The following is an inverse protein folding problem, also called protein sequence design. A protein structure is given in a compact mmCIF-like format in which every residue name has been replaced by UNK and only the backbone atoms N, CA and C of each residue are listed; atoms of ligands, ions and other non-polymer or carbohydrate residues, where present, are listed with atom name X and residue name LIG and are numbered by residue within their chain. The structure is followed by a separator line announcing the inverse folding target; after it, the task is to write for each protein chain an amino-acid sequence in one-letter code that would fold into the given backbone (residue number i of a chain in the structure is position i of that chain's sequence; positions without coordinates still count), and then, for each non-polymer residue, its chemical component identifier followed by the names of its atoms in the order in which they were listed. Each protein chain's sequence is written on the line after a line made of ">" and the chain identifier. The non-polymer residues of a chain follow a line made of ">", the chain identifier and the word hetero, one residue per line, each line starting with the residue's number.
data_IF_701368323067
#
_entry.id   IF_701368323067
#
_cell.length_a   1.000
_cell.length_b   1.000
_cell.length_c   1.000
_cell.angle_alpha   90.00
_cell.angle_beta   90.00
_cell.angle_gamma   90.00
#
_symmetry.space_group_name_H-M   'P 1'
#
loop_
_entity.id
_entity.type
_entity.pdbx_description
1 polymer ?
#
# COMPACT_ATOMS: atom_id res chain seq x y z
N UNK A 1 -57.54 14.25 17.93
CA UNK A 1 -57.06 13.59 17.85
C UNK A 1 -56.29 12.78 16.38
N UNK A 2 -57.04 13.04 15.83
CA UNK A 2 -56.84 12.44 14.01
C UNK A 2 -55.59 13.32 13.64
N UNK A 3 -55.58 14.74 13.75
CA UNK A 3 -54.31 15.57 13.31
C UNK A 3 -53.46 15.24 14.20
N UNK A 4 -53.20 15.12 15.49
CA UNK A 4 -52.12 14.72 16.27
C UNK A 4 -51.51 13.17 15.63
N UNK A 5 -51.71 12.05 15.01
CA UNK A 5 -51.42 11.23 14.30
C UNK A 5 -50.75 11.53 13.23
N UNK A 6 -51.46 12.53 12.74
CA UNK A 6 -50.64 12.99 11.16
C UNK A 6 -49.44 13.91 11.68
N UNK A 7 -49.50 14.98 12.64
CA UNK A 7 -48.39 15.22 12.95
C UNK A 7 -47.10 14.47 13.71
N UNK A 8 -47.09 13.45 14.26
CA UNK A 8 -46.46 12.58 14.84
C UNK A 8 -45.86 11.63 13.79
N UNK A 9 -46.39 11.36 13.15
CA UNK A 9 -45.90 10.54 11.76
C UNK A 9 -45.19 11.43 10.35
N UNK A 10 -45.66 12.84 10.23
CA UNK A 10 -44.71 13.62 9.42
C UNK A 10 -43.72 13.86 10.53
N UNK A 11 -43.15 14.31 11.75
CA UNK A 11 -42.11 14.30 12.29
C UNK A 11 -41.31 13.00 12.32
N UNK A 12 -41.87 11.74 12.30
CA UNK A 12 -41.12 10.74 12.46
C UNK A 12 -40.57 10.47 10.94
N UNK A 13 -40.75 10.55 10.06
CA UNK A 13 -40.59 10.38 8.70
C UNK A 13 -39.66 11.79 8.14
N UNK A 14 -39.58 12.62 8.83
CA UNK A 14 -38.75 13.59 9.07
C UNK A 14 -37.30 13.63 9.62
N UNK A 15 -38.16 12.79 10.58
CA UNK A 15 -36.16 12.73 11.55
C UNK A 15 -35.65 11.51 11.18
N UNK A 16 -36.29 9.88 10.11
CA UNK A 16 -35.69 9.10 9.63
C UNK A 16 -34.86 9.97 8.25
N UNK A 17 -35.14 10.44 8.10
CA UNK A 17 -34.75 11.56 6.48
C UNK A 17 -32.86 12.37 6.88
N UNK A 18 -33.70 12.87 8.36
CA UNK A 18 -31.72 13.74 9.13
C UNK A 18 -31.25 12.52 9.68
N UNK A 19 -31.36 11.26 9.50
CA UNK A 19 -30.18 10.62 10.17
C UNK A 19 -29.49 10.05 8.99
N UNK A 20 -29.62 9.91 7.88
CA UNK A 20 -29.00 9.57 6.60
C UNK A 20 -28.17 10.80 6.32
N UNK A 21 -27.33 10.96 7.68
CA UNK A 21 -25.90 11.59 7.64
C UNK A 21 -25.12 10.71 6.65
N UNK A 22 -24.96 10.69 5.79
CA UNK A 22 -23.68 9.55 4.90
C UNK A 22 -22.55 9.91 5.36
N UNK A 23 -22.29 8.69 6.28
CA UNK A 23 -21.13 8.90 7.00
C UNK A 23 -19.78 8.79 6.31
N UNK A 24 -19.21 9.87 6.48
CA UNK A 24 -18.23 10.54 6.03
C UNK A 24 -16.85 9.28 5.56
N UNK A 25 -16.42 8.97 4.73
CA UNK A 25 -15.09 7.85 4.75
C UNK A 25 -14.04 9.03 4.41
N UNK A 26 -12.72 9.32 5.30
CA UNK A 26 -11.67 9.42 4.58
C UNK A 26 -10.51 8.25 4.50
N UNK A 27 -10.34 8.84 2.51
CA UNK A 27 -9.60 7.87 2.29
C UNK A 27 -8.59 8.15 1.75
N UNK A 28 -7.35 7.44 1.97
CA UNK A 28 -6.18 7.15 1.46
C UNK A 28 -5.93 6.49 0.41
N UNK A 29 -4.77 6.71 -0.29
CA UNK A 29 -4.35 5.83 -1.61
C UNK A 29 -2.93 6.14 -1.47
N UNK A 30 -2.20 4.78 -2.25
CA UNK A 30 -0.65 5.19 -1.99
C UNK A 30 0.14 5.76 -3.00
N UNK A 31 1.06 6.29 -2.88
CA UNK A 31 2.13 7.11 -3.20
C UNK A 31 2.99 6.63 -5.04
N UNK A 32 2.12 5.23 -5.32
CA UNK A 32 2.65 4.43 -6.24
C UNK A 32 1.27 4.41 -6.86
N UNK A 33 1.26 5.07 -8.74
CA UNK A 33 0.64 5.14 -9.32
C UNK A 33 -0.32 3.72 -10.06
N UNK A 34 0.39 2.47 -9.79
CA UNK A 34 -0.57 1.44 -10.04
C UNK A 34 -1.40 1.21 -8.74
N UNK A 35 -1.78 2.20 -7.72
CA UNK A 35 -2.28 2.04 -6.37
C UNK A 35 -3.47 3.06 -6.64
N UNK A 36 -3.56 3.65 -8.10
CA UNK A 36 -4.40 4.91 -8.24
C UNK A 36 -5.82 4.10 -8.88
N UNK A 37 -5.80 2.63 -9.66
CA UNK A 37 -6.64 2.89 -10.19
C UNK A 37 -7.56 2.22 -9.05
N UNK A 38 -7.24 1.46 -8.37
CA UNK A 38 -7.49 0.36 -7.31
C UNK A 38 -8.74 1.62 -6.47
N UNK A 39 -7.83 2.75 -5.63
CA UNK A 39 -8.35 3.81 -5.38
C UNK A 39 -9.90 4.50 -5.80
N UNK A 40 -9.99 4.45 -7.01
CA UNK A 40 -10.67 5.14 -7.51
C UNK A 40 -12.07 3.77 -8.13
N UNK A 41 -11.75 3.08 -8.01
CA UNK A 41 -12.53 2.05 -8.32
C UNK A 41 -13.58 2.15 -6.75
N UNK A 42 -12.76 1.86 -5.94
CA UNK A 42 -13.39 2.07 -4.44
C UNK A 42 -14.31 3.34 -3.83
N UNK A 43 -13.45 4.29 -4.37
CA UNK A 43 -14.30 5.52 -3.92
C UNK A 43 -16.15 5.90 -4.74
N UNK A 44 -15.29 5.45 -6.18
CA UNK A 44 -16.71 5.39 -6.81
C UNK A 44 -17.92 4.31 -6.05
N UNK A 45 -17.48 3.44 -6.19
CA UNK A 45 -18.24 1.99 -5.20
C UNK A 45 -18.43 2.68 -4.20
N UNK A 46 -18.09 3.10 -3.24
CA UNK A 46 -18.38 3.74 -1.96
C UNK A 46 -19.48 4.93 -2.26
N UNK A 47 -19.23 5.92 -2.83
CA UNK A 47 -20.11 7.04 -3.07
C UNK A 47 -21.71 6.05 -3.75
N UNK A 48 -21.29 5.46 -5.06
CA UNK A 48 -22.94 4.69 -5.37
C UNK A 48 -23.50 4.65 -4.67
N UNK A 49 -22.85 3.90 -3.03
CA UNK A 49 -23.65 3.31 -2.27
C UNK A 49 -23.92 4.05 -1.34
N UNK A 50 -24.22 5.66 -1.36
CA UNK A 50 -24.28 6.73 -1.17
C UNK A 50 -23.65 6.95 0.23
N UNK A 51 -22.44 6.58 0.25
CA UNK A 51 -21.48 7.46 1.16
C UNK A 51 -20.58 8.61 0.28
N UNK A 52 -20.05 9.45 1.36
CA UNK A 52 -19.54 10.78 1.13
C UNK A 52 -18.24 10.17 1.54
N UNK A 53 -17.23 10.14 0.28
CA UNK A 53 -15.79 9.96 0.22
C UNK A 53 -14.78 11.21 0.08
N UNK A 54 -14.10 11.68 1.23
CA UNK A 54 -13.09 12.41 1.20
C UNK A 54 -11.68 12.06 0.78
N UNK A 55 -11.29 12.31 -0.06
CA UNK A 55 -10.13 11.72 -1.02
C UNK A 55 -10.55 11.12 -2.03
N UNK A 56 -9.14 10.41 -2.46
CA UNK A 56 -8.36 9.60 -1.80
C UNK A 56 -6.72 10.65 -2.26
N UNK A 57 -6.66 10.85 -0.35
CA UNK A 57 -5.12 11.23 -0.66
C UNK A 57 -4.17 10.84 -0.29
N UNK A 58 -3.23 11.07 -0.98
CA UNK A 58 -1.57 10.38 -1.29
C UNK A 58 -1.09 10.29 -0.26
N UNK A 59 -0.48 8.69 -0.07
CA UNK A 59 0.10 8.94 1.17
C UNK A 59 0.89 7.51 1.07
N UNK A 60 2.26 7.89 2.16
CA UNK A 60 2.96 6.53 2.07
C UNK A 60 2.83 5.46 3.12
N UNK A 61 3.04 4.13 3.33
CA UNK A 61 2.23 3.18 3.87
C UNK A 61 2.37 3.88 5.38
N UNK A 62 3.78 4.03 5.54
CA UNK A 62 3.91 4.07 7.42
C UNK A 62 3.47 5.68 7.63
N UNK A 63 2.53 6.86 7.10
CA UNK A 63 2.06 8.18 6.88
C UNK A 63 0.62 7.46 7.32
N UNK A 64 0.16 6.34 6.31
CA UNK A 64 -1.33 5.85 6.15
C UNK A 64 -1.61 5.36 7.57
N UNK A 65 -0.76 4.49 8.00
CA UNK A 65 -1.17 3.71 9.28
C UNK A 65 -0.92 4.62 10.46
N UNK A 66 -0.10 5.23 11.05
CA UNK A 66 -0.01 6.24 11.49
C UNK A 66 -1.32 7.26 11.51
N UNK A 67 -1.93 7.66 10.32
CA UNK A 67 -3.03 8.27 10.78
C UNK A 67 -4.59 7.73 10.97
N UNK A 68 -4.66 6.39 9.94
CA UNK A 68 -5.46 5.65 10.66
C UNK A 68 -5.45 4.61 12.06
N UNK A 69 -4.55 5.04 12.52
CA UNK A 69 -3.94 4.55 14.04
C UNK A 69 -4.81 5.89 14.66
N UNK A 70 -4.60 6.78 14.30
CA UNK A 70 -5.57 8.14 14.87
C UNK A 70 -6.47 8.61 14.41
N UNK A 71 -7.60 8.27 13.43
CA UNK A 71 -8.73 8.45 13.18
C UNK A 71 -8.31 9.15 12.04
N UNK A 72 -7.43 9.81 11.66
CA UNK A 72 -7.23 10.97 10.29
C UNK A 72 -7.71 10.37 9.30
N UNK A 73 -8.14 8.71 9.02
CA UNK A 73 -8.08 8.36 7.69
C UNK A 73 -9.11 7.10 8.15
N UNK A 74 -9.71 6.43 7.61
CA UNK A 74 -10.66 5.31 7.96
C UNK A 74 -10.22 4.24 6.90
N UNK A 75 -9.80 4.63 5.45
CA UNK A 75 -9.85 3.90 4.76
C UNK A 75 -8.59 4.25 3.32
N UNK A 76 -7.86 2.58 3.03
CA UNK A 76 -6.99 2.56 1.68
C UNK A 76 -7.46 1.07 1.27
N UNK A 77 -7.09 0.84 0.16
CA UNK A 77 -7.01 -0.15 -0.97
C UNK A 77 -5.81 -0.20 -1.07
N UNK A 78 -4.67 -0.49 -0.87
CA UNK A 78 -3.44 -0.16 -1.55
C UNK A 78 -2.47 -1.22 -0.34
N UNK A 79 -3.05 -1.62 0.75
CA UNK A 79 -2.47 -2.91 1.59
C UNK A 79 -1.85 -3.77 1.12
N UNK A 80 -0.21 -4.61 0.98
CA UNK A 80 0.47 -5.18 0.77
C UNK A 80 0.73 -6.57 2.05
N UNK A 81 0.04 -7.60 2.42
CA UNK A 81 0.50 -7.84 3.50
C UNK A 81 1.03 -8.73 3.45
N UNK A 82 2.11 -9.35 4.25
CA UNK A 82 3.54 -9.48 4.51
C UNK A 82 4.86 -8.31 4.58
N UNK A 83 4.67 -7.34 3.50
CA UNK A 83 5.59 -6.64 3.94
C UNK A 83 4.70 -5.39 4.62
N UNK A 84 3.49 -5.10 5.18
CA UNK A 84 2.60 -3.95 6.24
C UNK A 84 2.82 -4.80 7.51
N UNK A 85 2.67 -6.24 7.35
CA UNK A 85 2.41 -6.70 9.12
C UNK A 85 3.13 -5.83 10.17
N UNK A 86 3.82 -5.54 10.02
CA UNK A 86 4.36 -4.71 10.94
C UNK A 86 3.84 -3.44 11.56
N UNK A 87 2.91 -2.37 10.63
CA UNK A 87 2.40 -1.42 10.79
C UNK A 87 1.17 -1.72 11.13
N UNK A 88 0.67 -3.16 10.78
CA UNK A 88 -0.40 -3.44 11.35
C UNK A 88 -0.62 -3.64 12.38
N UNK A 89 0.67 -4.26 13.12
CA UNK A 89 0.57 -4.93 14.79
C UNK A 89 1.20 -3.81 15.14
N UNK A 90 1.97 -2.49 15.17
CA UNK A 90 2.21 -1.28 15.37
C UNK A 90 0.91 -0.38 15.93
N UNK A 91 -0.06 -0.66 14.90
CA UNK A 91 -1.52 0.26 15.33
C UNK A 91 -1.92 -0.63 16.44
N UNK A 92 -1.70 -1.29 17.11
CA UNK A 92 -2.00 -2.42 18.54
C UNK A 92 -4.00 -2.49 18.04
N UNK A 93 -4.35 -3.02 17.17
CA UNK A 93 -5.62 -3.15 16.77
C UNK A 93 -6.82 -2.41 16.18
N UNK A 94 -6.09 -1.32 16.16
CA UNK A 94 -6.94 0.19 15.23
C UNK A 94 -6.94 -0.03 13.76
N UNK A 95 -6.07 -0.63 13.42
CA UNK A 95 -5.60 -0.75 12.22
C UNK A 95 -6.05 -2.25 11.87
N UNK A 96 -7.23 -2.90 11.03
CA UNK A 96 -7.27 -4.20 10.19
C UNK A 96 -7.93 -3.97 9.01
N UNK A 97 -6.56 -5.27 8.98
CA UNK A 97 -7.09 -6.15 7.03
C UNK A 97 -8.08 -6.10 6.97
N UNK A 98 -8.64 -6.04 5.91
CA UNK A 98 -10.16 -5.97 5.54
C UNK A 98 -10.68 -6.79 4.14
N UNK A 99 -10.41 -8.33 3.95
CA UNK A 99 -10.25 -9.00 2.61
C UNK A 99 -9.25 -8.70 1.79
N UNK A 100 -9.76 -9.21 0.31
CA UNK A 100 -8.31 -9.41 -0.84
C UNK A 100 -9.20 -8.54 -1.80
N UNK A 101 -8.57 -7.75 -2.55
CA UNK A 101 -8.89 -6.78 -3.40
C UNK A 101 -8.39 -8.18 -4.77
N UNK A 102 -7.77 -9.07 -4.74
CA UNK A 102 -6.99 -9.82 -5.03
C UNK A 102 -6.09 -11.00 -4.72
N UNK A 103 -6.81 -11.59 -4.44
CA UNK A 103 -5.23 -13.51 -4.01
C UNK A 103 -4.45 -13.17 -4.59
N UNK A 104 -3.10 -13.37 -3.58
CA UNK A 104 -1.69 -13.59 -4.37
C UNK A 104 -1.45 -12.75 -6.50
N UNK A 105 -2.29 -11.26 -6.37
CA UNK A 105 -2.42 -10.97 -7.47
C UNK A 105 -0.68 -9.69 -7.39
N UNK A 106 -0.31 -9.75 -6.40
CA UNK A 106 1.09 -9.03 -6.69
C UNK A 106 2.16 -10.05 -6.84
N UNK A 107 3.13 -9.74 -6.83
CA UNK A 107 4.68 -10.76 -6.82
C UNK A 107 5.66 -10.17 -6.17
N UNK A 108 6.90 -10.19 -5.57
CA UNK A 108 8.05 -9.39 -5.01
C UNK A 108 9.16 -10.37 -5.58
N UNK A 109 9.83 -9.63 -6.29
CA UNK A 109 11.40 -10.10 -6.27
C UNK A 109 12.52 -9.22 -6.76
N UNK A 110 14.02 -9.70 -7.48
CA UNK A 110 14.99 -9.28 -7.99
C UNK A 110 15.01 -9.38 -9.63
N UNK A 111 15.12 -8.13 -10.35
CA UNK A 111 15.27 -8.50 -11.89
C UNK A 111 16.06 -8.12 -12.27
N UNK A 112 16.91 -7.79 -13.27
CA UNK A 112 17.63 -7.86 -14.35
C UNK A 112 17.15 -8.87 -15.79
N UNK A 113 17.81 -7.40 -17.07
CA UNK A 113 17.53 -7.62 -18.05
C UNK A 113 17.71 -9.50 -18.40
N UNK A 114 17.17 -9.75 -19.51
CA UNK A 114 16.98 -10.95 -19.70
C UNK A 114 18.57 -11.63 -20.60
N UNK A 115 18.54 -10.39 -21.48
CA UNK A 115 19.69 -11.16 -22.42
C UNK A 115 21.09 -10.78 -21.22
N UNK A 116 21.13 -10.19 -20.27
CA UNK A 116 22.68 -10.38 -19.22
C UNK A 116 22.15 -11.79 -18.16
N UNK A 117 21.44 -12.04 -18.13
CA UNK A 117 20.70 -13.19 -17.02
C UNK A 117 21.08 -14.85 -18.28
N UNK A 118 20.74 -15.07 -19.43
CA UNK A 118 21.00 -15.25 -20.41
C UNK A 118 22.68 -16.03 -20.61
N UNK A 119 22.92 -14.73 -20.79
CA UNK A 119 24.52 -14.69 -21.29
C UNK A 119 25.60 -15.24 -19.95
N UNK A 120 25.18 -14.58 -18.57
CA UNK A 120 26.14 -15.03 -17.70
C UNK A 120 25.51 -16.08 -16.57
N UNK A 121 24.35 -16.61 -17.19
CA UNK A 121 23.55 -17.99 -16.82
C UNK A 121 23.32 -17.69 -15.08
N UNK A 122 22.62 -16.22 -14.89
CA UNK A 122 22.02 -15.54 -13.65
C UNK A 122 20.88 -16.46 -13.55
N UNK A 123 20.47 -16.81 -11.95
CA UNK A 123 19.43 -17.65 -11.84
C UNK A 123 18.80 -17.05 -10.14
N UNK A 124 19.91 -16.54 -9.70
CA UNK A 124 19.87 -16.30 -8.46
C UNK A 124 20.07 -15.05 -7.91
N UNK A 125 19.93 -13.88 -7.12
CA UNK A 125 20.52 -12.65 -6.77
C UNK A 125 22.36 -12.90 -6.34
N UNK A 126 22.67 -14.03 -5.96
CA UNK A 126 24.02 -14.83 -5.35
C UNK A 126 24.69 -14.84 -6.54
N UNK A 127 24.05 -15.20 -8.20
CA UNK A 127 24.66 -15.16 -8.98
C UNK A 127 25.41 -13.86 -9.63
N UNK A 128 24.86 -12.80 -9.38
CA UNK A 128 25.37 -11.29 -9.54
C UNK A 128 27.12 -10.92 -8.80
N UNK A 129 26.98 -11.77 -7.52
CA UNK A 129 28.50 -11.66 -7.04
C UNK A 129 29.91 -11.87 -8.05
N UNK A 130 29.57 -12.69 -9.34
CA UNK A 130 30.84 -13.16 -10.53
C UNK A 130 30.61 -12.35 -11.60
N UNK A 131 29.47 -11.55 -11.54
CA UNK A 131 29.73 -10.52 -12.89
C UNK A 131 28.75 -8.92 -12.28
N UNK A 132 29.40 -8.83 -11.15
CA UNK A 132 28.91 -7.56 -10.40
C UNK A 132 29.32 -6.28 -11.10
N UNK A 133 30.31 -5.99 -11.79
CA UNK A 133 30.74 -4.77 -12.97
C UNK A 133 29.65 -4.80 -13.98
N UNK A 134 29.05 -5.59 -14.60
CA UNK A 134 28.59 -5.54 -15.42
C UNK A 134 26.89 -4.54 -14.93
N UNK A 135 26.70 -4.03 -13.92
CA UNK A 135 25.79 -3.29 -13.42
C UNK A 135 26.32 -2.42 -12.33
N UNK A 136 27.99 -2.30 -12.64
CA UNK A 136 28.47 -0.97 -11.81
C UNK A 136 28.53 0.39 -12.77
N UNK A 137 27.64 1.08 -11.71
CA UNK A 137 27.00 2.19 -12.66
C UNK A 137 28.23 3.38 -11.85
N UNK A 138 29.05 3.08 -10.95
CA UNK A 138 29.65 3.91 -10.34
C UNK A 138 31.41 3.76 -9.83
N UNK A 139 31.05 2.64 -10.81
CA UNK A 139 32.57 2.32 -10.72
C UNK A 139 33.63 1.39 -9.63
N UNK A 140 32.81 1.63 -8.50
CA UNK A 140 33.10 0.93 -7.00
C UNK A 140 33.44 -0.44 -7.01
N UNK A 141 32.76 -1.24 -7.80
CA UNK A 141 33.26 -2.91 -8.24
C UNK A 141 32.06 -3.50 -7.77
N UNK A 142 31.28 -2.79 -7.52
CA UNK A 142 29.66 -3.93 -7.03
C UNK A 142 28.92 -3.12 -7.79
N UNK A 143 27.61 -4.17 -7.99
CA UNK A 143 26.64 -3.69 -9.05
C UNK A 143 25.77 -2.82 -7.94
N UNK A 144 24.98 -1.85 -8.87
CA UNK A 144 24.09 -1.21 -7.89
C UNK A 144 22.65 -1.80 -8.67
N UNK A 145 21.74 -1.59 -7.48
CA UNK A 145 20.28 -2.18 -7.83
C UNK A 145 19.69 -1.20 -7.20
N UNK A 146 18.81 -0.52 -7.98
CA UNK A 146 17.56 0.28 -7.82
C UNK A 146 16.88 -0.78 -6.78
N UNK A 147 16.82 -0.01 -5.68
CA UNK A 147 15.90 -0.46 -4.52
C UNK A 147 14.30 0.52 -4.08
N UNK A 148 13.78 -0.06 -2.97
CA UNK A 148 12.33 0.23 -2.54
C UNK A 148 12.98 2.14 -2.38
N UNK A 149 11.71 3.13 -2.54
CA UNK A 149 11.75 4.20 -1.58
C UNK A 149 11.90 4.46 0.10
N UNK A 150 12.06 5.28 0.72
CA UNK A 150 12.01 5.26 2.18
C UNK A 150 10.53 5.19 2.64
N UNK A 151 10.41 4.27 3.41
CA UNK A 151 9.25 3.69 3.91
C UNK A 151 8.36 2.77 3.43
N UNK A 152 8.69 2.33 2.32
CA UNK A 152 8.06 1.49 1.39
C UNK A 152 8.42 0.17 2.57
N UNK A 153 7.05 -0.49 2.35
CA UNK A 153 7.34 -2.38 2.47
C UNK A 153 8.59 -2.76 2.67
N UNK A 154 8.93 -2.54 0.96
CA UNK A 154 9.57 -3.68 0.58
C UNK A 154 11.03 -3.28 0.95
N UNK A 155 11.50 -1.71 1.42
CA UNK A 155 12.81 -1.50 2.20
C UNK A 155 13.68 -2.32 2.94
N UNK A 156 12.19 -2.61 4.17
CA UNK A 156 12.49 -3.64 5.55
C UNK A 156 13.09 -4.71 4.67
N UNK A 157 11.98 -5.59 3.61
CA UNK A 157 12.62 -6.65 3.09
C UNK A 157 13.66 -7.01 2.59
N UNK A 158 13.81 -5.70 1.65
CA UNK A 158 15.61 -5.75 0.82
C UNK A 158 16.49 -5.17 1.72
N UNK A 159 16.40 -4.71 3.15
CA UNK A 159 17.12 -4.45 4.09
C UNK A 159 17.77 -6.07 4.88
N UNK A 160 16.82 -6.58 4.91
CA UNK A 160 16.68 -8.09 5.41
C UNK A 160 17.61 -9.19 4.64
N UNK A 161 17.17 -9.40 3.68
CA UNK A 161 17.89 -9.98 2.32
C UNK A 161 19.16 -9.79 2.22
N UNK A 162 19.72 -8.37 2.57
CA UNK A 162 21.09 -7.71 2.11
C UNK A 162 21.84 -8.11 3.48
N UNK A 163 21.04 -8.00 4.73
CA UNK A 163 21.72 -8.95 5.66
C UNK A 163 22.02 -10.12 6.28
N UNK A 164 20.87 -11.47 5.52
CA UNK A 164 21.39 -12.75 5.67
C UNK A 164 22.10 -13.24 4.46
N UNK A 165 21.73 -12.54 3.00
CA UNK A 165 22.23 -13.03 2.53
C UNK A 165 24.46 -12.33 2.26
N UNK A 166 24.18 -11.37 2.44
CA UNK A 166 25.26 -10.67 2.96
C UNK A 166 25.42 -9.65 1.38
N UNK A 167 24.91 -9.77 1.02
CA UNK A 167 24.47 -8.59 -0.55
C UNK A 167 25.62 -7.50 -0.64
N UNK A 168 25.57 -6.82 0.35
CA UNK A 168 25.74 -5.56 0.61
C UNK A 168 27.58 -5.64 0.19
N UNK A 169 28.38 -7.07 0.36
CA UNK A 169 29.59 -6.94 -0.57
C UNK A 169 29.48 -6.99 -1.89
N UNK A 170 28.69 -6.97 -2.61
CA UNK A 170 28.79 -7.15 -4.02
C UNK A 170 27.76 -6.43 -4.74
N UNK A 171 26.91 -5.52 -4.09
CA UNK A 171 25.47 -4.92 -4.59
C UNK A 171 25.31 -3.51 -3.25
N UNK A 172 25.31 -2.55 -4.22
CA UNK A 172 24.74 -0.95 -3.98
C UNK A 172 23.50 -0.89 -3.92
N UNK A 173 22.25 -1.24 -2.81
CA UNK A 173 20.98 -1.01 -2.49
C UNK A 173 20.85 0.54 -2.88
N UNK A 174 20.48 1.73 -4.54
CA UNK A 174 20.21 2.68 -4.99
C UNK A 174 18.95 3.24 -4.78
N UNK A 175 18.82 3.43 -3.39
CA UNK A 175 17.33 4.00 -2.64
C UNK A 175 16.61 5.18 -3.76
N UNK A 176 15.50 4.34 -4.13
CA UNK A 176 14.45 5.25 -5.59
C UNK A 176 13.66 6.53 -4.89
#
# INVERSE_FOLDING_TARGET
>A
MKYLKYLVSIITAISISSVVSANEIKMGKADWDTGYFQAEIYKQALEKMGYKVSGPTVMKPQVFYVAATSGDVDLWVNGWFGTHNGYISESKGKVKPVGHVMKKGGLQGYLIDKKSADKFGIKTVLDIKKHAKNWDSNGDGKADMVACPPGWGCEKVIQKHFDELGLSEFINPVKA
#
